data_IF_597982308358
#
_entry.id   IF_597982308358
#
_cell.length_a   1.000
_cell.length_b   1.000
_cell.length_c   1.000
_cell.angle_alpha   90.00
_cell.angle_beta   90.00
_cell.angle_gamma   90.00
#
_symmetry.space_group_name_H-M   'P 1'
#
loop_
_entity.id
_entity.type
_entity.pdbx_description
1 polymer ?
#
# COMPACT_ATOMS: atom_id res chain seq x y z
N UNK A 1 -8.74 32.14 -8.22
CA UNK A 1 -8.71 33.40 -7.46
C UNK A 1 -9.90 33.76 -7.39
N UNK A 2 -10.64 34.01 -6.30
CA UNK A 2 -11.90 35.09 -6.21
C UNK A 2 -11.84 36.47 -5.09
N UNK A 3 -11.24 37.63 -5.95
CA UNK A 3 -10.78 38.65 -5.66
C UNK A 3 -9.54 38.42 -5.57
N UNK A 4 -8.32 39.55 -5.18
CA UNK A 4 -7.50 40.01 -4.91
C UNK A 4 -7.07 38.81 -3.18
N UNK A 5 -7.99 38.68 -2.53
CA UNK A 5 -7.57 38.18 -1.49
C UNK A 5 -7.35 37.08 -0.98
N UNK A 6 -8.24 36.26 -1.75
CA UNK A 6 -8.60 34.85 -1.82
C UNK A 6 -8.17 34.01 -2.74
N UNK A 7 -7.47 33.24 -2.43
CA UNK A 7 -6.88 31.30 -3.58
C UNK A 7 -7.29 30.20 -3.19
N UNK A 8 -8.12 29.37 -4.07
CA UNK A 8 -8.22 28.08 -3.68
C UNK A 8 -7.77 27.63 -4.64
N UNK A 9 -6.98 26.54 -4.15
CA UNK A 9 -6.39 25.15 -4.66
C UNK A 9 -7.16 24.21 -4.53
N UNK A 10 -7.71 23.17 -5.71
CA UNK A 10 -7.99 21.56 -5.09
C UNK A 10 -7.89 21.17 -6.32
N UNK A 11 -7.80 19.78 -5.80
CA UNK A 11 -7.17 18.44 -7.00
C UNK A 11 -8.40 17.23 -6.29
N UNK A 12 -9.03 16.90 -7.12
CA UNK A 12 -9.65 16.00 -6.97
C UNK A 12 -9.63 14.65 -7.91
N UNK A 13 -8.94 13.19 -7.83
CA UNK A 13 -9.03 12.12 -9.18
C UNK A 13 -9.51 10.75 -7.99
N UNK A 14 -9.22 9.70 -9.25
CA UNK A 14 -9.31 8.44 -8.52
C UNK A 14 -8.27 8.11 -9.13
N UNK A 15 -8.18 6.52 -8.87
CA UNK A 15 -6.86 5.56 -9.63
C UNK A 15 -7.22 4.50 -8.92
N UNK A 16 -7.52 3.28 -10.43
CA UNK A 16 -7.63 2.10 -10.39
C UNK A 16 -6.50 1.50 -10.62
N UNK A 17 -5.92 0.69 -10.08
CA UNK A 17 -4.61 -0.23 -10.60
C UNK A 17 -4.98 -1.97 -10.03
N UNK A 18 -4.20 -2.83 -11.08
CA UNK A 18 -4.28 -3.99 -11.34
C UNK A 18 -2.64 -4.42 -11.14
N UNK A 19 -2.54 -5.65 -10.42
CA UNK A 19 -1.53 -6.53 -10.33
C UNK A 19 -1.41 -7.70 -10.30
N UNK A 20 -1.00 -8.12 -10.95
CA UNK A 20 -1.07 -9.70 -11.65
C UNK A 20 0.75 -10.44 -11.07
N UNK A 21 1.05 -11.39 -10.76
CA UNK A 21 2.05 -11.85 -10.57
C UNK A 21 1.58 -13.59 -11.02
N UNK A 22 2.50 -13.73 -12.24
CA UNK A 22 2.71 -15.31 -12.15
C UNK A 22 3.89 -15.97 -11.52
N UNK A 23 4.32 -16.83 -10.88
CA UNK A 23 5.04 -16.89 -10.55
C UNK A 23 5.92 -18.88 -10.93
N UNK A 24 6.01 -19.28 -11.58
CA UNK A 24 6.31 -20.14 -11.93
C UNK A 24 7.82 -20.93 -11.36
N UNK A 25 7.92 -22.07 -10.35
CA UNK A 25 9.21 -22.38 -10.21
C UNK A 25 9.66 -23.90 -10.59
N UNK A 26 11.23 -24.10 -10.71
CA UNK A 26 11.24 -25.02 -10.80
C UNK A 26 12.19 -25.35 -9.69
N UNK A 27 11.93 -26.58 -8.82
CA UNK A 27 13.47 -27.35 -8.14
C UNK A 27 13.81 -28.34 -8.52
N UNK A 28 14.98 -28.60 -8.78
CA UNK A 28 16.00 -29.38 -8.91
C UNK A 28 16.38 -30.57 -7.97
N UNK A 29 16.34 -31.50 -8.22
CA UNK A 29 16.98 -32.50 -7.27
C UNK A 29 18.26 -33.15 -7.50
N UNK A 30 19.41 -32.96 -6.38
CA UNK A 30 20.68 -33.74 -5.98
C UNK A 30 21.47 -32.08 -7.52
N UNK A 31 21.46 -31.28 -7.10
CA UNK A 31 22.04 -30.48 -8.47
C UNK A 31 24.08 -30.69 -8.01
N UNK A 32 24.51 -31.08 -9.00
CA UNK A 32 25.70 -30.70 -9.35
C UNK A 32 26.22 -29.17 -9.57
N UNK A 33 26.98 -28.46 -8.79
CA UNK A 33 27.35 -26.85 -9.75
C UNK A 33 28.70 -27.22 -10.43
N UNK A 34 29.44 -28.20 -10.59
CA UNK A 34 30.53 -28.04 -11.15
C UNK A 34 29.81 -28.96 -12.72
N UNK A 35 29.19 -29.50 -12.75
CA UNK A 35 28.92 -30.60 -13.79
C UNK A 35 27.20 -29.71 -14.74
N UNK A 36 26.67 -29.13 -13.53
CA UNK A 36 25.21 -29.05 -14.35
C UNK A 36 24.36 -29.89 -14.04
N UNK A 37 24.73 -31.09 -13.78
CA UNK A 37 23.64 -32.23 -13.72
C UNK A 37 22.56 -32.04 -12.53
N UNK A 38 21.54 -33.09 -12.59
CA UNK A 38 20.51 -32.97 -12.22
C UNK A 38 20.25 -34.48 -11.83
N UNK A 39 19.43 -35.13 -10.51
CA UNK A 39 18.67 -36.20 -10.73
C UNK A 39 17.71 -36.14 -10.57
N UNK A 40 16.75 -37.18 -10.53
CA UNK A 40 15.09 -37.44 -10.18
C UNK A 40 15.49 -37.42 -8.61
N UNK A 41 14.21 -37.25 -7.75
CA UNK A 41 14.09 -38.50 -6.83
C UNK A 41 14.54 -39.30 -6.60
N UNK A 42 15.42 -39.88 -5.05
CA UNK A 42 15.17 -41.27 -5.46
C UNK A 42 13.92 -42.20 -5.18
N UNK A 43 13.51 -43.25 -5.73
CA UNK A 43 12.56 -44.59 -5.97
C UNK A 43 12.57 -45.14 -4.75
N UNK A 44 11.84 -44.40 -3.48
CA UNK A 44 12.28 -45.27 -2.48
C UNK A 44 10.57 -46.00 -1.98
N UNK A 45 10.33 -47.17 -2.67
CA UNK A 45 9.51 -48.62 -2.34
C UNK A 45 8.34 -48.39 -3.03
N UNK A 46 7.74 -46.57 -2.83
CA UNK A 46 6.11 -46.73 -3.31
C UNK A 46 5.69 -45.42 -4.22
N UNK A 47 5.32 -46.21 -5.38
CA UNK A 47 4.90 -45.52 -6.85
C UNK A 47 5.08 -44.02 -6.10
N UNK A 48 3.87 -43.69 -5.57
CA UNK A 48 2.64 -42.73 -5.28
C UNK A 48 3.61 -41.73 -4.49
N UNK A 49 4.57 -42.06 -3.52
CA UNK A 49 5.52 -41.03 -2.84
C UNK A 49 6.11 -40.52 -3.72
N UNK A 50 6.89 -41.24 -4.84
CA UNK A 50 7.97 -40.57 -5.51
C UNK A 50 7.56 -39.85 -6.93
N UNK A 51 6.02 -39.99 -7.20
CA UNK A 51 5.00 -39.36 -8.05
C UNK A 51 4.91 -37.92 -7.55
N UNK A 52 4.55 -37.99 -6.10
CA UNK A 52 4.24 -36.27 -5.77
C UNK A 52 5.65 -36.07 -5.45
N UNK A 53 6.77 -36.63 -5.14
CA UNK A 53 8.14 -36.03 -4.87
C UNK A 53 8.25 -35.28 -6.59
N UNK A 54 7.89 -35.95 -7.44
CA UNK A 54 8.49 -35.92 -8.92
C UNK A 54 7.51 -33.98 -9.25
N UNK A 55 5.91 -34.29 -8.58
CA UNK A 55 5.58 -33.17 -9.36
C UNK A 55 5.53 -32.09 -8.66
N UNK A 56 6.43 -31.96 -6.75
CA UNK A 56 6.30 -31.11 -6.14
C UNK A 56 7.92 -30.09 -6.41
N UNK A 57 8.46 -30.96 -7.85
CA UNK A 57 9.27 -30.09 -8.60
C UNK A 57 9.12 -29.14 -9.10
N UNK A 58 7.89 -28.82 -9.58
CA UNK A 58 7.45 -27.76 -10.78
C UNK A 58 6.20 -27.25 -9.90
N UNK A 59 6.32 -25.69 -9.95
CA UNK A 59 4.77 -25.43 -9.48
C UNK A 59 4.30 -24.06 -10.20
N UNK A 60 2.79 -23.58 -10.41
CA UNK A 60 3.03 -22.38 -10.58
C UNK A 60 2.16 -21.56 -9.24
N UNK A 61 2.37 -20.15 -8.94
CA UNK A 61 1.36 -19.54 -8.19
C UNK A 61 1.34 -18.11 -8.70
N UNK A 62 0.39 -18.07 -8.64
CA UNK A 62 -0.63 -16.87 -9.85
C UNK A 62 -1.41 -15.98 -8.39
N UNK A 63 -0.69 -15.00 -8.43
CA UNK A 63 -1.61 -13.89 -7.53
C UNK A 63 -2.13 -12.23 -8.27
N UNK A 64 -3.32 -12.26 -8.01
CA UNK A 64 -4.41 -11.11 -9.00
C UNK A 64 -4.30 -10.03 -7.66
N UNK A 65 -3.86 -8.79 -7.74
CA UNK A 65 -4.73 -7.66 -6.81
C UNK A 65 -5.13 -6.49 -7.48
N UNK A 66 -6.17 -6.20 -7.03
CA UNK A 66 -7.14 -4.97 -7.48
C UNK A 66 -6.50 -4.01 -6.58
N UNK A 67 -6.80 -2.31 -6.65
CA UNK A 67 -6.79 -1.87 -5.84
C UNK A 67 -7.89 -0.35 -6.52
N UNK A 68 -8.53 0.30 -5.57
CA UNK A 68 -9.04 1.74 -6.23
C UNK A 68 -9.04 2.60 -5.14
N UNK A 69 -8.70 3.95 -5.31
CA UNK A 69 -8.60 4.58 -4.63
C UNK A 69 -9.43 6.34 -5.10
N UNK A 70 -9.35 6.41 -4.05
CA UNK A 70 -10.24 8.05 -4.36
C UNK A 70 -9.45 9.06 -3.68
N UNK A 71 -9.12 10.19 -4.30
CA UNK A 71 -8.28 11.23 -3.21
C UNK A 71 -9.24 12.42 -3.53
N UNK A 72 -9.15 13.68 -2.47
CA UNK A 72 -8.64 15.28 -3.24
C UNK A 72 -8.33 15.59 -1.92
N UNK A 73 -8.25 16.83 -2.69
CA UNK A 73 -7.38 17.87 -1.05
C UNK A 73 -7.53 19.39 -2.11
N UNK A 74 -7.01 20.59 -1.18
CA UNK A 74 -7.82 21.88 -1.08
C UNK A 74 -7.15 22.66 -0.37
N UNK A 75 -6.03 23.40 -0.89
CA UNK A 75 -5.70 24.48 -0.27
C UNK A 75 -6.51 25.58 -0.23
N UNK A 76 -6.52 26.63 0.89
CA UNK A 76 -7.10 27.94 0.68
C UNK A 76 -6.49 28.88 1.35
N UNK A 77 -6.20 30.18 0.66
CA UNK A 77 -5.37 31.33 1.49
C UNK A 77 -5.72 32.68 1.02
N UNK A 78 -5.57 32.63 2.51
CA UNK A 78 -6.23 34.51 2.63
C UNK A 78 -5.64 35.53 3.06
N UNK A 79 -5.78 36.74 2.01
CA UNK A 79 -4.47 37.57 2.00
C UNK A 79 -3.13 37.22 2.32
N UNK A 80 -2.04 36.17 1.61
CA UNK A 80 -1.02 36.00 2.13
C UNK A 80 -0.62 35.75 3.15
N UNK A 81 -1.68 35.89 4.24
CA UNK A 81 -1.01 35.45 5.93
C UNK A 81 -1.98 34.49 6.52
N UNK A 82 -2.89 34.00 5.73
CA UNK A 82 -3.84 32.66 6.55
C UNK A 82 -3.81 31.51 5.30
N UNK A 83 -3.14 30.33 5.39
CA UNK A 83 -3.56 29.43 5.15
C UNK A 83 -4.30 28.41 5.44
N UNK A 84 -5.48 27.67 4.68
CA UNK A 84 -5.57 26.61 5.51
C UNK A 84 -5.70 25.44 4.15
N UNK A 85 -5.25 24.39 4.90
CA UNK A 85 -5.19 22.75 4.12
C UNK A 85 -6.23 21.50 4.67
N UNK A 86 -6.45 21.22 3.03
CA UNK A 86 -7.15 19.51 3.91
C UNK A 86 -6.85 18.65 2.72
N UNK A 87 -6.71 17.55 3.25
CA UNK A 87 -6.60 16.48 2.47
C UNK A 87 -7.46 15.12 2.49
N UNK A 88 -7.66 14.17 1.87
CA UNK A 88 -8.45 12.93 2.07
C UNK A 88 -7.97 12.20 1.07
N UNK A 89 -8.38 10.94 1.63
CA UNK A 89 -7.63 9.56 0.53
C UNK A 89 -8.30 8.57 1.09
N UNK A 90 -8.75 7.76 0.38
CA UNK A 90 -9.51 6.14 0.99
C UNK A 90 -8.84 5.33 0.05
N UNK A 91 -8.13 4.52 0.32
CA UNK A 91 -7.99 3.49 -0.43
C UNK A 91 -8.75 1.91 -0.40
N UNK A 92 -8.74 0.97 -1.18
CA UNK A 92 -9.23 -0.05 -1.48
C UNK A 92 -8.48 -1.04 -2.08
N UNK A 93 -9.19 -2.34 -1.68
CA UNK A 93 -7.84 -3.44 -1.81
C UNK A 93 -8.77 -4.65 -1.79
N UNK A 94 -8.66 -5.45 -2.99
CA UNK A 94 -9.02 -6.67 -3.22
C UNK A 94 -8.42 -7.54 -1.72
N UNK A 95 -7.38 -7.25 -1.11
CA UNK A 95 -6.65 -7.97 -0.01
C UNK A 95 -7.34 -7.53 1.27
N UNK A 96 -8.05 -6.58 1.30
CA UNK A 96 -8.57 -6.33 2.64
C UNK A 96 -10.15 -7.40 2.45
N UNK A 97 -10.37 -7.88 3.52
CA UNK A 97 -11.64 -8.60 4.06
C UNK A 97 -12.57 -8.26 3.65
N UNK A 98 -13.62 -8.41 3.72
CA UNK A 98 -15.12 -7.90 3.39
C UNK A 98 -15.36 -6.72 4.21
N UNK A 99 -15.20 -6.83 5.42
CA UNK A 99 -15.73 -5.55 6.67
C UNK A 99 -14.54 -4.32 6.82
N UNK A 100 -13.46 -4.39 5.70
CA UNK A 100 -12.35 -3.21 5.92
C UNK A 100 -12.09 -3.12 4.44
N UNK A 101 -12.31 -2.98 3.66
CA UNK A 101 -12.08 -2.89 1.45
C UNK A 101 -11.85 -1.37 1.16
N UNK A 102 -12.73 -0.51 2.51
CA UNK A 102 -11.73 1.20 2.40
C UNK A 102 -11.19 1.38 3.85
N UNK A 103 -9.67 1.90 3.55
CA UNK A 103 -9.17 2.51 4.70
C UNK A 103 -9.22 4.09 4.29
N UNK A 104 -9.61 5.04 5.25
CA UNK A 104 -9.75 6.16 5.17
C UNK A 104 -8.58 6.84 5.28
N UNK A 105 -7.71 7.66 4.42
CA UNK A 105 -6.67 8.69 5.72
C UNK A 105 -7.14 10.36 5.30
N UNK A 106 -6.96 11.23 5.92
CA UNK A 106 -7.42 12.38 5.97
C UNK A 106 -6.55 13.19 7.09
N UNK A 107 -5.58 14.41 6.34
CA UNK A 107 -5.46 15.67 7.09
C UNK A 107 -5.98 17.00 6.97
N UNK A 108 -5.71 17.43 7.83
CA UNK A 108 -5.78 18.87 8.01
C UNK A 108 -4.81 20.65 8.95
N UNK A 109 -4.67 20.93 7.71
CA UNK A 109 -3.71 22.16 8.47
C UNK A 109 -3.84 23.23 8.42
N UNK A 110 -3.26 24.13 9.06
CA UNK A 110 -3.37 25.33 9.21
C UNK A 110 -2.02 25.64 9.24
N UNK A 111 -1.61 26.95 8.94
CA UNK A 111 -0.36 27.99 8.47
C UNK A 111 -0.86 29.60 8.95
N UNK A 112 -0.36 30.16 9.75
CA UNK A 112 -0.48 31.79 9.95
C UNK A 112 0.42 32.19 9.79
N UNK A 113 0.82 33.31 8.55
CA UNK A 113 1.79 34.12 8.76
C UNK A 113 2.13 35.54 9.21
N UNK A 114 2.43 35.23 9.95
CA UNK A 114 2.51 36.90 11.16
C UNK A 114 3.21 37.76 11.11
N UNK A 115 4.35 37.73 9.88
CA UNK A 115 5.20 38.72 9.89
C UNK A 115 3.91 39.10 8.21
N UNK A 116 3.31 38.76 8.04
CA UNK A 116 2.17 39.48 6.80
C UNK A 116 1.18 40.50 7.78
N UNK A 117 1.35 40.28 9.31
CA UNK A 117 0.51 41.37 9.78
C UNK A 117 1.29 42.25 10.04
N UNK A 118 -0.14 43.51 9.81
CA UNK A 118 0.17 44.94 9.98
C UNK A 118 1.07 45.50 10.81
N UNK A 119 1.31 44.45 12.21
CA UNK A 119 1.98 45.24 13.26
C UNK A 119 3.26 44.51 13.65
N UNK A 120 3.36 43.81 12.52
CA UNK A 120 5.09 43.27 12.30
C UNK A 120 5.29 43.50 10.83
N UNK A 121 4.73 44.38 9.97
CA UNK A 121 5.32 44.80 8.98
C UNK A 121 6.61 45.90 8.87
N UNK A 122 6.78 46.61 10.15
CA UNK A 122 7.62 47.41 10.31
C UNK A 122 8.60 47.01 11.09
N UNK A 123 8.85 45.71 11.64
CA UNK A 123 9.65 45.21 12.37
C UNK A 123 11.17 44.97 11.91
N UNK A 124 12.59 45.38 12.23
CA UNK A 124 13.52 45.15 11.54
C UNK A 124 14.02 43.99 11.99
N UNK A 125 13.54 43.83 12.65
CA UNK A 125 14.08 42.03 13.70
C UNK A 125 13.33 41.24 13.58
N UNK A 126 12.27 41.11 12.91
CA UNK A 126 11.91 39.92 12.84
C UNK A 126 11.14 39.39 11.01
N UNK A 127 12.13 39.45 10.37
CA UNK A 127 12.30 39.19 8.69
C UNK A 127 11.06 38.32 8.02
N UNK A 128 10.65 36.59 9.47
CA UNK A 128 10.07 35.75 8.64
C UNK A 128 9.14 35.16 10.01
N UNK A 129 8.28 35.04 10.50
CA UNK A 129 7.72 34.51 11.40
C UNK A 129 6.49 33.52 11.10
N UNK A 130 6.42 32.61 10.98
CA UNK A 130 5.01 31.57 10.31
C UNK A 130 4.48 30.41 11.69
N UNK A 131 3.35 30.52 12.19
CA UNK A 131 2.65 29.61 13.37
C UNK A 131 1.79 28.16 12.35
N UNK A 132 2.26 26.97 12.59
CA UNK A 132 1.69 25.92 11.87
C UNK A 132 1.51 25.15 12.69
N UNK A 133 0.05 24.36 12.79
CA UNK A 133 -0.46 23.59 13.00
C UNK A 133 -1.34 22.01 12.17
N UNK A 134 -1.11 20.57 12.10
CA UNK A 134 -1.83 20.16 10.98
C UNK A 134 -2.02 18.85 12.55
N UNK A 135 -3.15 18.24 11.81
CA UNK A 135 -3.55 17.11 12.22
C UNK A 135 -3.99 16.41 11.22
N UNK A 136 -4.52 14.87 11.49
CA UNK A 136 -4.81 13.71 10.54
C UNK A 136 -5.12 12.22 11.06
N UNK A 137 -5.16 11.69 10.54
CA UNK A 137 -5.52 10.22 10.66
C UNK A 137 -4.58 9.21 9.11
N UNK A 138 -4.08 8.35 9.87
CA UNK A 138 -3.39 7.55 8.47
C UNK A 138 -3.69 6.13 9.04
N UNK A 139 -4.22 5.33 7.80
CA UNK A 139 -4.55 3.86 8.26
C UNK A 139 -3.13 3.14 7.36
N UNK A 140 -2.57 2.31 8.33
CA UNK A 140 -1.75 1.47 7.82
C UNK A 140 -2.21 0.02 7.16
N UNK A 141 -2.04 -0.12 5.80
CA UNK A 141 -2.60 -1.76 5.05
C UNK A 141 -1.37 -2.85 5.30
N UNK A 142 -1.56 -3.43 5.96
CA UNK A 142 -0.60 -4.64 5.90
C UNK A 142 -0.84 -5.49 4.68
N UNK A 143 -0.37 -5.72 3.63
CA UNK A 143 -0.43 -6.47 2.56
C UNK A 143 -0.10 -7.77 2.75
N UNK A 144 0.75 -8.14 4.06
CA UNK A 144 1.10 -9.42 3.94
C UNK A 144 0.36 -10.33 4.82
N UNK A 145 -1.20 -9.76 4.65
CA UNK A 145 -1.95 -10.93 6.12
C UNK A 145 -3.10 -11.02 4.83
N UNK A 146 -3.29 -12.31 5.06
CA UNK A 146 -4.51 -12.65 3.77
C UNK A 146 -5.96 -12.10 4.58
N UNK A 147 -6.92 -11.89 3.78
CA UNK A 147 -8.32 -11.71 4.42
C UNK A 147 -9.00 -12.87 4.64
N UNK A 148 -8.69 -14.17 4.09
CA UNK A 148 -8.91 -15.40 4.17
C UNK A 148 -8.47 -16.45 5.20
N UNK A 149 -9.06 -17.33 6.14
CA UNK A 149 -8.66 -18.02 6.80
C UNK A 149 -8.30 -19.12 5.79
N UNK A 150 -6.83 -19.39 6.08
CA UNK A 150 -6.15 -20.67 4.86
C UNK A 150 -6.68 -21.65 6.11
N UNK A 151 -7.54 -23.13 6.18
CA UNK A 151 -7.21 -24.23 6.59
C UNK A 151 -6.19 -25.10 5.74
N UNK A 152 -5.37 -25.38 6.10
CA UNK A 152 -4.75 -26.85 5.54
C UNK A 152 -5.31 -27.85 6.08
N UNK A 153 -6.07 -28.60 5.30
CA UNK A 153 -6.12 -29.71 5.86
C UNK A 153 -4.86 -31.02 5.60
N UNK A 154 -4.34 -31.13 6.55
CA UNK A 154 -3.58 -32.80 6.55
C UNK A 154 -4.24 -33.72 7.11
N UNK A 155 -4.93 -34.43 6.07
CA UNK A 155 -5.65 -36.12 5.64
C UNK A 155 -4.18 -36.53 6.46
N UNK A 156 -4.21 -37.26 7.99
CA UNK A 156 -3.44 -38.15 8.25
C UNK A 156 -4.51 -39.42 7.78
N UNK A 157 -3.97 -40.22 6.86
CA UNK A 157 -4.30 -41.60 6.48
C UNK A 157 -3.78 -42.52 7.80
N UNK A 158 -5.03 -43.30 8.60
CA UNK A 158 -4.69 -44.33 9.48
C UNK A 158 -5.00 -45.54 8.63
N UNK A 159 -3.49 -45.77 8.63
CA UNK A 159 -3.23 -47.78 8.18
C UNK A 159 -3.86 -48.54 9.37
N UNK A 160 -4.87 -49.19 9.31
CA UNK A 160 -5.39 -50.36 10.43
C UNK A 160 -4.40 -51.22 9.24
#
# INVERSE_FOLDING_TARGET
>A
TFNDSHTVNAIAGAEIRGSKLNTIFTKRYNYDPKTGNTALPPLSGESDAWLRAVEALNGEYFSENKYASFYASVDYFYKDKYVLNASFRQDGSSNFGSDRQFNPTWSAGVAWHINNENFLKSSNVISNLTWRSAAGYTGDVNSSVSPYLIMEYYRQQFRY
#
